data_IF_426183315195
#
_entry.id   IF_426183315195
#
_cell.length_a   1.000
_cell.length_b   1.000
_cell.length_c   1.000
_cell.angle_alpha   90.00
_cell.angle_beta   90.00
_cell.angle_gamma   90.00
#
_symmetry.space_group_name_H-M   'P 1'
#
loop_
_entity.id
_entity.type
_entity.pdbx_description
1 polymer ?
#
# COMPACT_ATOMS: atom_id res chain seq x y z
N UNK A 1 -3.83 -13.31 -32.59
CA UNK A 1 -5.15 -12.64 -33.50
C UNK A 1 -4.87 -11.23 -32.76
N UNK A 2 -5.59 -10.39 -33.31
CA UNK A 2 -5.84 -9.00 -32.41
C UNK A 2 -6.42 -9.22 -31.12
N UNK A 3 -5.67 -8.49 -29.81
CA UNK A 3 -6.12 -8.76 -28.68
C UNK A 3 -7.48 -7.75 -28.21
N UNK A 4 -8.41 -8.14 -27.53
CA UNK A 4 -9.96 -7.59 -27.39
C UNK A 4 -9.35 -6.27 -26.90
N UNK A 5 -10.44 -5.30 -27.53
CA UNK A 5 -10.33 -3.61 -27.13
C UNK A 5 -9.99 -3.60 -25.26
N UNK A 6 -10.53 -4.02 -24.45
CA UNK A 6 -10.53 -4.84 -22.83
C UNK A 6 -9.11 -4.63 -22.68
N UNK A 7 -8.39 -5.64 -23.26
CA UNK A 7 -6.71 -5.82 -23.10
C UNK A 7 -6.33 -4.60 -23.72
N UNK A 8 -6.09 -4.02 -24.75
CA UNK A 8 -5.83 -3.04 -25.27
C UNK A 8 -5.71 -1.71 -24.22
N UNK A 9 -6.93 -1.40 -23.98
CA UNK A 9 -7.07 -0.09 -23.32
C UNK A 9 -5.98 -0.54 -21.75
N UNK A 10 -6.68 -1.53 -21.16
CA UNK A 10 -5.61 -1.60 -20.08
C UNK A 10 -4.29 -1.41 -20.37
N UNK A 11 -3.40 -2.12 -20.95
CA UNK A 11 -2.31 -2.25 -21.78
C UNK A 11 -1.51 -0.85 -21.61
N UNK A 12 -2.41 0.09 -22.26
CA UNK A 12 -2.17 1.49 -22.85
C UNK A 12 -2.49 2.46 -22.21
N UNK A 13 -3.00 1.80 -20.73
CA UNK A 13 -3.56 2.89 -19.67
C UNK A 13 -4.73 3.75 -20.05
N UNK A 14 -5.28 3.17 -21.05
CA UNK A 14 -6.90 4.13 -22.14
C UNK A 14 -7.64 4.46 -20.82
N UNK A 15 -7.93 3.49 -19.72
CA UNK A 15 -8.33 3.78 -18.90
C UNK A 15 -8.20 3.45 -17.62
N UNK A 16 -8.68 3.90 -16.35
CA UNK A 16 -7.99 3.91 -14.91
C UNK A 16 -8.06 2.69 -14.52
N UNK A 17 -7.18 2.16 -13.41
CA UNK A 17 -6.44 0.34 -13.48
C UNK A 17 -7.81 0.11 -12.61
N UNK A 18 -8.40 1.16 -11.78
CA UNK A 18 -9.93 0.45 -10.95
C UNK A 18 -11.23 0.24 -11.66
N UNK A 19 -11.55 0.90 -13.07
CA UNK A 19 -12.06 0.49 -14.36
C UNK A 19 -11.69 -0.59 -15.26
N UNK A 20 -10.59 -0.87 -15.05
CA UNK A 20 -10.06 -2.32 -15.83
C UNK A 20 -10.33 -3.27 -14.70
N UNK A 21 -9.94 -2.99 -13.59
CA UNK A 21 -10.76 -4.37 -12.15
C UNK A 21 -12.15 -4.54 -12.47
N UNK A 22 -12.92 -3.35 -12.17
CA UNK A 22 -14.51 -3.83 -12.00
C UNK A 22 -14.65 -4.45 -13.25
N UNK A 23 -14.18 -3.91 -14.50
CA UNK A 23 -14.55 -4.94 -15.99
C UNK A 23 -13.67 -6.75 -15.63
N UNK A 24 -12.88 -6.51 -14.96
CA UNK A 24 -12.07 -8.02 -14.57
C UNK A 24 -13.44 -8.73 -13.88
N UNK A 25 -13.97 -8.53 -12.88
CA UNK A 25 -14.68 -8.66 -11.84
C UNK A 25 -16.15 -9.02 -12.37
N UNK A 26 -16.27 -8.35 -13.35
CA UNK A 26 -17.75 -8.67 -13.87
C UNK A 26 -17.21 -9.89 -14.75
N UNK A 27 -16.10 -10.03 -15.81
CA UNK A 27 -15.82 -11.07 -16.58
C UNK A 27 -15.69 -12.14 -15.62
N UNK A 28 -14.94 -11.95 -14.52
CA UNK A 28 -14.77 -13.27 -13.47
C UNK A 28 -16.00 -14.06 -13.40
N UNK A 29 -16.90 -13.22 -12.57
CA UNK A 29 -18.12 -13.55 -12.19
C UNK A 29 -19.09 -14.14 -13.33
N UNK A 30 -19.18 -13.55 -15.06
CA UNK A 30 -20.03 -14.34 -15.71
C UNK A 30 -19.06 -15.68 -16.02
N UNK A 31 -17.87 -16.15 -16.16
CA UNK A 31 -16.94 -17.37 -16.38
C UNK A 31 -17.36 -17.87 -14.91
N UNK A 32 -17.55 -17.86 -13.80
CA UNK A 32 -17.39 -18.82 -12.87
C UNK A 32 -16.24 -18.90 -11.73
N UNK A 33 -15.44 -17.76 -12.07
CA UNK A 33 -13.98 -17.88 -11.58
C UNK A 33 -14.22 -16.79 -10.19
N UNK A 34 -15.02 -17.43 -9.15
CA UNK A 34 -15.08 -16.86 -7.59
C UNK A 34 -13.42 -16.58 -7.27
N UNK A 35 -12.84 -17.12 -7.27
CA UNK A 35 -11.25 -16.49 -7.00
C UNK A 35 -10.57 -15.41 -7.07
N UNK A 36 -10.70 -14.85 -8.86
CA UNK A 36 -10.68 -13.64 -9.61
C UNK A 36 -11.48 -12.87 -9.42
N UNK A 37 -12.56 -13.24 -8.89
CA UNK A 37 -13.35 -12.33 -8.93
C UNK A 37 -13.52 -11.78 -7.10
N UNK A 38 -13.09 -12.54 -6.39
CA UNK A 38 -12.73 -11.97 -5.13
C UNK A 38 -11.64 -11.12 -4.79
N UNK A 39 -10.44 -11.45 -5.82
CA UNK A 39 -9.13 -10.37 -5.97
C UNK A 39 -9.63 -9.40 -6.56
N UNK A 40 -10.39 -9.29 -7.52
CA UNK A 40 -10.26 -7.86 -8.27
C UNK A 40 -11.34 -7.29 -7.29
N UNK A 41 -12.54 -7.54 -6.64
CA UNK A 41 -13.21 -6.76 -5.15
C UNK A 41 -12.39 -6.30 -4.72
N UNK A 42 -11.60 -7.27 -4.07
CA UNK A 42 -10.42 -6.65 -2.80
C UNK A 42 -9.56 -5.64 -3.54
N UNK A 43 -9.27 -5.57 -4.79
CA UNK A 43 -8.11 -4.96 -4.89
C UNK A 43 -8.92 -3.36 -5.36
N UNK A 44 -10.32 -3.65 -5.35
CA UNK A 44 -11.23 -2.34 -5.68
C UNK A 44 -11.75 -1.19 -4.19
N UNK A 45 -12.00 -2.76 -3.70
CA UNK A 45 -12.89 -2.09 -2.23
C UNK A 45 -11.96 -2.04 -1.05
N UNK A 46 -10.57 -2.80 -0.91
CA UNK A 46 -9.48 -2.76 -0.11
C UNK A 46 -9.44 -4.39 0.57
N UNK A 47 -8.58 -4.48 1.95
CA UNK A 47 -8.50 -5.90 1.89
C UNK A 47 -8.98 -5.98 3.52
N UNK A 48 -9.28 -7.08 4.17
CA UNK A 48 -8.99 -7.35 5.88
C UNK A 48 -8.01 -7.46 6.09
N UNK A 49 -7.41 -7.23 7.80
CA UNK A 49 -6.19 -7.54 7.61
C UNK A 49 -5.51 -8.87 7.57
N UNK A 50 -6.33 -9.95 7.85
CA UNK A 50 -6.04 -11.19 7.44
C UNK A 50 -5.85 -11.73 6.01
N UNK A 51 -6.11 -10.78 5.02
CA UNK A 51 -6.58 -11.25 3.80
C UNK A 51 -5.75 -10.12 3.05
N UNK A 52 -5.05 -9.21 3.41
CA UNK A 52 -3.85 -8.75 2.62
C UNK A 52 -2.24 -9.51 2.03
N UNK A 53 -2.67 -9.32 0.98
CA UNK A 53 -1.48 -9.94 0.11
C UNK A 53 -0.18 -9.59 0.12
N UNK A 54 1.09 -10.15 0.15
CA UNK A 54 2.36 -9.88 1.19
C UNK A 54 3.02 -8.61 0.09
N UNK A 55 2.73 -8.70 -1.39
CA UNK A 55 2.65 -7.42 -2.13
C UNK A 55 2.34 -6.13 -2.03
N UNK A 56 1.32 -5.80 -0.44
CA UNK A 56 0.75 -4.91 -0.09
C UNK A 56 1.40 -4.63 1.29
N UNK A 57 2.92 -5.80 2.11
CA UNK A 57 3.14 -5.28 3.13
C UNK A 57 3.76 -3.92 3.28
N UNK A 58 4.68 -3.26 3.18
CA UNK A 58 5.31 -2.47 3.33
C UNK A 58 6.13 -2.30 4.64
N UNK A 59 8.07 -2.51 4.15
CA UNK A 59 8.54 -2.20 5.41
C UNK A 59 9.16 -0.82 5.13
N UNK A 60 9.31 0.16 6.41
CA UNK A 60 10.00 1.34 6.64
C UNK A 60 10.60 1.50 7.82
N UNK A 61 11.81 1.90 7.84
CA UNK A 61 12.59 2.15 9.13
C UNK A 61 12.52 3.82 9.26
N UNK A 62 11.74 4.81 8.47
CA UNK A 62 12.38 6.02 8.62
C UNK A 62 11.39 6.54 8.91
N UNK A 63 11.73 7.29 10.18
CA UNK A 63 10.74 7.56 11.62
C UNK A 63 10.77 9.16 11.49
N UNK A 64 9.96 10.16 11.86
CA UNK A 64 10.47 11.66 12.59
C UNK A 64 9.21 11.65 13.47
N UNK A 65 10.04 12.25 14.72
CA UNK A 65 8.70 12.95 15.38
C UNK A 65 8.68 14.39 15.76
N UNK A 66 7.44 15.17 16.41
CA UNK A 66 7.90 16.41 16.62
C UNK A 66 7.50 16.49 18.37
N UNK A 67 8.32 17.27 18.67
CA UNK A 67 8.19 17.20 20.38
C UNK A 67 9.25 18.22 21.09
N UNK A 68 9.97 17.45 22.28
CA UNK A 68 10.88 17.99 22.86
C UNK A 68 12.37 17.53 22.93
N UNK A 69 13.60 17.59 22.60
CA UNK A 69 14.50 17.06 22.81
C UNK A 69 15.65 17.75 23.76
N UNK A 70 15.80 17.27 24.80
CA UNK A 70 16.54 17.74 25.68
C UNK A 70 15.98 19.47 26.38
N UNK A 71 16.33 20.63 26.08
CA UNK A 71 15.76 21.78 26.05
C UNK A 71 14.80 22.72 24.88
N UNK A 72 15.31 21.97 23.47
CA UNK A 72 14.92 22.34 22.55
C UNK A 72 13.19 22.08 21.83
N UNK A 73 12.48 22.54 21.52
CA UNK A 73 11.32 22.21 20.52
C UNK A 73 11.78 21.59 19.35
N UNK A 74 11.37 20.33 19.07
CA UNK A 74 11.56 20.00 16.98
C UNK A 74 10.43 20.00 16.66
N UNK A 75 10.60 19.92 15.53
CA UNK A 75 9.41 19.41 14.29
C UNK A 75 9.92 18.93 13.67
N UNK A 76 9.31 17.85 13.05
CA UNK A 76 9.53 16.77 12.06
C UNK A 76 11.17 16.06 11.90
N UNK A 77 11.47 16.35 13.09
CA UNK A 77 13.40 15.92 13.45
C UNK A 77 13.57 14.46 13.39
N UNK A 78 14.48 13.77 12.69
CA UNK A 78 14.69 12.52 12.33
C UNK A 78 14.85 11.79 13.70
N UNK A 79 14.18 10.46 13.50
CA UNK A 79 14.03 9.37 14.80
C UNK A 79 14.93 8.21 14.55
N UNK A 80 15.59 8.02 15.33
CA UNK A 80 16.42 6.40 14.77
C UNK A 80 15.48 5.14 15.43
N UNK A 81 15.48 4.41 14.26
CA UNK A 81 14.73 3.01 14.80
C UNK A 81 15.29 2.73 15.93
N UNK A 82 16.55 3.03 16.78
CA UNK A 82 17.14 1.99 18.15
C UNK A 82 16.37 2.10 18.96
N UNK A 83 15.64 3.14 18.92
CA UNK A 83 14.37 3.61 20.03
C UNK A 83 13.71 2.44 20.29
N UNK A 84 13.19 1.60 19.53
CA UNK A 84 12.16 0.78 19.35
C UNK A 84 13.04 -0.52 19.72
N UNK A 85 12.43 -1.45 20.27
CA UNK A 85 12.44 -2.75 20.58
C UNK A 85 12.93 -3.78 19.52
N UNK A 86 13.19 -4.71 19.46
CA UNK A 86 12.91 -5.89 18.34
C UNK A 86 11.97 -6.00 18.01
N UNK A 87 10.99 -6.67 19.11
CA UNK A 87 9.58 -7.37 18.88
C UNK A 87 9.35 -6.03 18.09
N UNK A 88 9.03 -4.79 18.57
CA UNK A 88 7.82 -3.69 17.86
C UNK A 88 8.73 -3.35 16.55
N UNK A 89 10.28 -3.47 16.28
CA UNK A 89 10.84 -3.32 14.98
C UNK A 89 9.86 -4.69 13.83
N UNK A 90 9.83 -5.74 14.56
CA UNK A 90 9.05 -6.97 13.33
C UNK A 90 7.55 -6.34 13.08
N UNK A 91 7.15 -5.94 14.08
CA UNK A 91 5.61 -5.12 13.58
C UNK A 91 5.85 -3.69 12.64
N UNK A 92 7.02 -2.90 12.55
CA UNK A 92 6.92 -2.02 12.33
C UNK A 92 7.72 -2.16 10.57
N UNK A 93 8.04 -3.50 10.47
CA UNK A 93 8.67 -3.80 9.24
C UNK A 93 7.46 -4.25 8.49
N UNK A 94 6.61 -4.79 9.07
CA UNK A 94 5.12 -5.23 8.34
C UNK A 94 3.84 -4.79 8.36
N UNK A 95 3.98 -3.50 7.40
CA UNK A 95 3.03 -2.04 7.63
C UNK A 95 1.84 -2.99 6.39
N UNK A 96 0.59 -3.42 6.75
CA UNK A 96 -0.54 -4.26 5.46
C UNK A 96 -0.90 -2.46 4.70
N UNK A 97 -0.98 -2.08 3.88
CA UNK A 97 -1.52 -1.23 2.68
C UNK A 97 -3.12 -1.92 2.71
N UNK A 98 -4.39 -1.43 2.87
CA UNK A 98 -5.28 -2.24 3.03
C UNK A 98 -6.52 -1.41 2.16
N UNK A 99 -5.84 -0.61 1.61
CA UNK A 99 -6.77 0.49 1.10
C UNK A 99 -6.99 -0.04 0.04
N UNK A 100 -7.92 0.39 -1.37
CA UNK A 100 -8.56 -0.28 -2.65
C UNK A 100 -7.51 1.18 -3.17
N UNK A 101 -7.30 0.05 -4.87
CA UNK A 101 -6.57 0.81 -5.74
C UNK A 101 -6.51 2.00 -5.91
N UNK A 102 -7.78 2.81 -5.19
CA UNK A 102 -7.97 4.46 -6.60
C UNK A 102 -6.94 4.95 -5.19
N UNK A 103 -7.49 5.05 -3.85
CA UNK A 103 -6.85 5.43 -2.74
C UNK A 103 -5.00 5.19 -2.76
N UNK A 104 -4.72 4.08 -3.33
CA UNK A 104 -2.81 3.87 -3.58
C UNK A 104 -2.80 4.61 -4.67
N UNK A 105 -3.21 4.48 -5.41
CA UNK A 105 -3.14 5.42 -6.91
C UNK A 105 -3.09 6.93 -6.54
N UNK A 106 -3.56 7.16 -5.66
CA UNK A 106 -3.64 8.70 -5.26
C UNK A 106 -2.13 8.72 -4.13
N UNK A 107 -2.36 7.81 -3.07
CA UNK A 107 -0.71 7.84 -2.42
C UNK A 107 0.59 8.06 -3.20
N UNK A 108 0.53 7.07 -4.31
CA UNK A 108 1.50 7.07 -5.31
C UNK A 108 1.90 8.57 -6.39
N UNK A 109 1.09 9.08 -6.26
CA UNK A 109 0.85 10.16 -6.76
C UNK A 109 1.22 11.52 -6.02
N UNK A 110 1.42 11.52 -4.92
CA UNK A 110 1.37 12.06 -3.91
C UNK A 110 2.85 13.14 -3.94
N UNK A 111 3.55 14.42 -3.59
CA UNK A 111 4.23 15.46 -3.90
C UNK A 111 5.31 14.96 -2.76
N UNK A 112 4.54 14.21 -1.72
CA UNK A 112 5.55 14.32 -0.60
C UNK A 112 5.50 12.59 0.24
N UNK A 113 6.54 12.40 1.52
CA UNK A 113 5.85 11.43 2.02
C UNK A 113 4.87 11.08 2.76
N UNK A 114 4.28 9.83 2.80
CA UNK A 114 2.98 9.24 3.31
C UNK A 114 3.17 8.73 4.65
N UNK A 115 2.62 9.52 5.41
CA UNK A 115 2.75 9.19 7.21
C UNK A 115 2.06 8.01 7.78
N UNK A 116 2.33 7.44 8.30
CA UNK A 116 1.95 6.42 9.25
C UNK A 116 1.49 7.06 10.54
N UNK A 117 0.93 7.23 11.25
CA UNK A 117 0.57 7.65 12.85
C UNK A 117 1.39 6.20 13.92
N UNK A 118 2.61 6.77 14.53
CA UNK A 118 3.24 5.88 15.51
C UNK A 118 3.45 6.53 17.00
N UNK A 119 2.29 7.63 17.31
CA UNK A 119 2.88 8.32 18.49
C UNK A 119 2.37 7.52 19.76
N UNK A 120 1.70 6.41 19.79
CA UNK A 120 1.57 5.44 20.55
C UNK A 120 2.68 4.98 21.00
N UNK A 121 4.39 5.30 20.67
CA UNK A 121 5.10 4.63 20.66
C UNK A 121 6.32 5.35 21.15
N UNK A 122 5.58 6.76 22.06
CA UNK A 122 6.07 7.98 22.47
C UNK A 122 6.66 7.05 23.84
N UNK A 123 6.38 6.51 24.30
CA UNK A 123 7.09 6.06 26.23
C UNK A 123 8.27 5.26 25.36
N UNK A 124 8.12 4.53 24.39
CA UNK A 124 9.40 3.59 24.46
C UNK A 124 11.00 4.59 24.23
N UNK A 125 10.89 5.93 22.86
CA UNK A 125 11.57 6.78 23.05
C UNK A 125 11.71 7.47 24.45
N UNK A 126 10.49 8.03 25.14
CA UNK A 126 10.99 8.65 26.45
C UNK A 126 12.13 7.72 27.49
N UNK A 127 11.79 6.79 27.21
CA UNK A 127 12.16 5.65 28.67
C UNK A 127 13.74 5.14 28.05
N UNK A 128 14.02 4.85 26.77
CA UNK A 128 15.31 4.72 26.39
C UNK A 128 16.14 5.76 25.83
N UNK A 129 15.57 6.78 25.65
CA UNK A 129 16.51 8.00 25.79
C UNK A 129 16.63 8.81 27.24
N UNK A 130 16.28 8.38 28.54
CA UNK A 130 16.01 8.36 29.42
C UNK A 130 15.42 9.86 29.64
N UNK A 131 14.62 9.74 29.20
CA UNK A 131 13.16 11.05 29.78
C UNK A 131 14.29 12.53 28.37
N UNK A 132 15.18 12.34 27.96
CA UNK A 132 15.90 13.18 27.33
C UNK A 132 14.81 13.80 25.84
N UNK A 133 14.07 12.48 25.35
CA UNK A 133 13.04 12.98 23.90
C UNK A 133 11.49 12.84 24.70
N UNK A 134 11.27 13.50 24.55
CA UNK A 134 9.53 13.25 24.35
C UNK A 134 8.84 13.81 23.55
N UNK A 135 8.21 12.81 22.89
CA UNK A 135 7.52 12.75 21.41
C UNK A 135 6.14 13.15 21.45
N UNK A 136 5.97 14.52 20.99
CA UNK A 136 4.55 14.68 20.79
C UNK A 136 3.78 13.65 19.56
N UNK A 137 4.54 13.41 18.40
CA UNK A 137 3.96 13.07 17.78
C UNK A 137 5.16 11.85 17.00
N UNK A 138 4.66 10.91 16.34
CA UNK A 138 5.79 9.80 15.89
C UNK A 138 5.35 9.95 14.58
N UNK A 139 5.82 9.55 13.23
CA UNK A 139 5.31 9.34 12.11
C UNK A 139 6.31 8.28 11.46
N UNK A 140 5.76 7.11 11.09
CA UNK A 140 6.51 6.20 9.97
C UNK A 140 6.48 6.51 8.52
N UNK A 141 7.55 6.37 7.85
CA UNK A 141 7.25 7.85 6.44
C UNK A 141 7.47 6.70 5.51
N UNK A 142 6.62 6.43 4.23
CA UNK A 142 6.62 5.99 3.12
C UNK A 142 7.14 6.45 1.93
N UNK A 143 7.74 6.16 0.74
CA UNK A 143 7.68 7.14 -0.57
C UNK A 143 6.99 6.96 -0.68
N UNK A 144 6.14 7.57 -2.06
CA UNK A 144 5.26 7.58 -2.67
C UNK A 144 5.43 6.08 -4.16
N UNK A 145 6.86 5.83 -3.97
CA UNK A 145 7.00 5.01 -4.80
C UNK A 145 7.00 3.72 -4.80
N UNK A 146 6.78 3.44 -3.18
CA UNK A 146 6.14 2.63 -2.80
C UNK A 146 4.87 1.88 -3.44
N UNK A 147 3.95 2.80 -3.23
CA UNK A 147 2.29 2.98 -4.13
C UNK A 147 2.52 2.61 -5.37
N UNK A 148 3.02 3.68 -6.11
CA UNK A 148 3.43 3.29 -7.64
C UNK A 148 4.19 1.56 -8.16
N UNK A 149 4.79 1.18 -7.41
CA UNK A 149 5.19 -0.18 -7.35
C UNK A 149 3.44 -1.43 -7.33
N UNK A 150 3.15 -0.75 -6.30
CA UNK A 150 1.81 -1.91 -5.84
C UNK A 150 0.88 -1.83 -6.80
N UNK A 151 0.94 -0.41 -7.60
CA UNK A 151 0.14 -0.22 -8.34
C UNK A 151 0.77 -0.83 -9.78
N UNK A 152 1.83 -1.04 -10.28
CA UNK A 152 2.09 -1.60 -11.23
C UNK A 152 2.07 -3.23 -10.61
N UNK A 153 2.42 -3.66 -9.99
CA UNK A 153 2.25 -4.81 -9.73
C UNK A 153 0.46 -5.28 -9.98
N UNK A 154 -0.90 -4.74 -9.68
CA UNK A 154 -2.02 -4.92 -9.59
C UNK A 154 -2.00 -4.76 -10.95
N UNK A 155 -1.93 -3.88 -11.83
CA UNK A 155 -2.09 -3.53 -13.07
C UNK A 155 -1.14 -4.88 -13.99
N UNK A 156 0.00 -5.46 -14.06
CA UNK A 156 0.45 -6.41 -14.68
C UNK A 156 -0.68 -7.74 -14.11
N UNK A 157 -0.97 -8.13 -12.94
CA UNK A 157 -1.81 -8.83 -12.41
C UNK A 157 -3.44 -9.07 -13.33
N UNK A 158 -3.61 -7.54 -13.20
CA UNK A 158 -5.23 -7.23 -13.89
C UNK A 158 -4.88 -7.94 -15.66
N UNK A 159 -4.14 -7.54 -15.71
CA UNK A 159 -3.80 -7.74 -17.68
C UNK A 159 -3.30 -9.14 -17.68
N UNK A 160 -2.84 -9.48 -17.28
CA UNK A 160 -2.16 -11.23 -17.35
C UNK A 160 -3.49 -12.23 -16.95
N UNK A 161 -4.59 -11.64 -16.23
CA UNK A 161 -6.08 -12.29 -16.14
C UNK A 161 -6.76 -12.12 -16.68
N UNK A 162 -6.75 -11.32 -17.33
CA UNK A 162 -7.68 -10.84 -19.01
C UNK A 162 -6.92 -11.29 -19.99
N UNK A 163 -6.16 -11.45 -20.27
CA UNK A 163 -5.23 -12.25 -21.21
C UNK A 163 -5.80 -13.99 -21.42
N UNK A 164 -5.50 -14.49 -19.64
CA UNK A 164 -6.12 -15.65 -19.72
C UNK A 164 -7.53 -16.10 -20.06
N UNK A 165 -8.42 -15.30 -19.64
CA UNK A 165 -9.68 -15.17 -20.10
C UNK A 165 -9.92 -15.08 -21.44
N UNK A 166 -9.01 -14.17 -21.96
CA UNK A 166 -9.78 -14.14 -23.36
C UNK A 166 -9.27 -15.75 -24.26
N UNK A 167 -7.51 -16.35 -23.88
CA UNK A 167 -7.09 -17.29 -23.90
C UNK A 167 -8.24 -18.50 -24.15
N UNK A 168 -8.54 -18.28 -22.85
CA UNK A 168 -9.41 -19.27 -22.38
C UNK A 168 -11.13 -19.47 -23.01
N UNK A 169 -11.67 -18.31 -23.23
CA UNK A 169 -12.90 -17.84 -23.46
C UNK A 169 -13.42 -17.29 -24.58
N UNK A 170 -12.54 -17.03 -25.20
CA UNK A 170 -12.92 -16.31 -26.69
C UNK A 170 -12.12 -14.93 -26.53
N UNK A 171 -13.00 -13.66 -27.66
CA UNK A 171 -12.37 -12.37 -27.46
C UNK A 171 -13.33 -11.73 -26.26
N UNK A 172 -12.74 -11.25 -25.46
CA UNK A 172 -13.70 -10.57 -24.34
C UNK A 172 -14.22 -9.15 -24.70
#
# INVERSE_FOLDING_TARGET
>A
MPKSKVIADAVNGAVPLERTLRRLEVLAHDVGNEKLERWAECEIEGYDVSEVPDYRIASSLNFTYSGINGNCRVSNASLSFTFFSEEILEDLKKVPFREGIASLTKLGNADSLVHVDRSYLAGEVSDKSKGVISCLSISQNFPPDYFKGVVGKVTTRAIKALMMLEDQYGSL
#
